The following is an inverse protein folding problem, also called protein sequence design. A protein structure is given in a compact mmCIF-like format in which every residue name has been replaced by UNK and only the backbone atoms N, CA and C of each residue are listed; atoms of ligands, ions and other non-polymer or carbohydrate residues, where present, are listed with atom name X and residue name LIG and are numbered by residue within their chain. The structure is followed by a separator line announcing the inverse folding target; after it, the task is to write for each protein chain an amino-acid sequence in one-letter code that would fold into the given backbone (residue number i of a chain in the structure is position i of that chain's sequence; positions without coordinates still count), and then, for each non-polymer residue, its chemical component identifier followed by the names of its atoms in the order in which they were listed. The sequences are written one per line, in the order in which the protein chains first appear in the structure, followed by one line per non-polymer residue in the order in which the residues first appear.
data_IF_546111503699
#
_entry.id   IF_546111503699
#
_cell.length_a   1.000
_cell.length_b   1.000
_cell.length_c   1.000
_cell.angle_alpha   90.00
_cell.angle_beta   90.00
_cell.angle_gamma   90.00
#
_symmetry.space_group_name_H-M   'P 1'
#
loop_
_entity.id
_entity.type
_entity.pdbx_description
1 polymer ?
#
# COMPACT_ATOMS: atom_id res chain seq x y z
N UNK A 1 52.81 28.69 14.48
CA UNK A 1 53.77 28.88 13.67
C UNK A 1 54.75 30.14 12.96
N UNK A 2 53.45 31.08 12.99
CA UNK A 2 54.23 32.53 12.69
C UNK A 2 55.74 33.56 13.82
N UNK A 3 54.93 32.99 15.11
CA UNK A 3 55.70 33.58 16.31
C UNK A 3 57.28 32.94 16.47
N UNK A 4 57.66 31.92 16.04
CA UNK A 4 58.85 31.12 16.23
C UNK A 4 59.59 30.96 14.43
N UNK A 5 58.79 30.98 13.86
CA UNK A 5 59.66 31.18 12.46
C UNK A 5 60.27 33.08 12.68
N UNK A 6 59.87 33.14 13.50
CA UNK A 6 59.74 35.12 13.71
C UNK A 6 60.84 35.03 14.50
N UNK A 7 60.80 34.52 15.02
CA UNK A 7 62.24 34.15 16.16
C UNK A 7 63.15 33.74 15.78
N UNK A 8 63.34 32.57 14.82
CA UNK A 8 64.35 31.54 14.32
C UNK A 8 65.20 32.94 13.71
N UNK A 9 64.20 33.34 12.31
CA UNK A 9 64.79 34.79 11.59
C UNK A 9 65.21 35.78 12.12
N UNK A 10 64.73 36.36 13.48
CA UNK A 10 65.21 37.33 13.98
C UNK A 10 66.37 36.81 14.91
N UNK A 11 66.87 35.26 15.28
CA UNK A 11 67.76 35.11 16.03
C UNK A 11 68.86 34.61 14.34
N UNK A 12 68.97 34.65 13.56
CA UNK A 12 69.24 34.90 12.22
C UNK A 12 69.95 36.60 11.95
N UNK A 13 68.81 37.19 12.04
CA UNK A 13 68.79 38.70 11.73
C UNK A 13 69.77 39.38 12.88
N UNK A 14 69.84 38.80 13.92
CA UNK A 14 70.78 39.41 14.98
C UNK A 14 72.13 39.15 14.46
N UNK A 15 72.40 38.20 13.85
CA UNK A 15 74.04 37.49 13.79
C UNK A 15 75.27 37.65 12.85
N UNK A 16 74.60 39.25 12.04
CA UNK A 16 75.67 40.50 12.36
C UNK A 16 75.06 41.85 12.54
N UNK A 17 74.96 42.54 14.38
CA UNK A 17 75.50 43.08 14.68
C UNK A 17 76.42 43.41 15.82
N UNK A 18 76.78 42.02 15.95
CA UNK A 18 77.97 41.98 17.14
C UNK A 18 79.20 41.38 16.50
N UNK A 19 79.18 41.10 14.86
CA UNK A 19 80.34 41.36 14.26
C UNK A 19 81.18 42.45 13.88
N UNK A 20 80.37 43.43 14.24
CA UNK A 20 81.13 45.09 13.47
C UNK A 20 81.41 45.43 14.95
N UNK A 21 82.21 44.81 15.77
CA UNK A 21 82.74 45.57 17.07
C UNK A 21 83.75 44.99 17.53
N UNK A 22 85.21 44.79 16.65
CA UNK A 22 86.09 44.74 17.32
C UNK A 22 86.73 44.81 16.04
N UNK A 23 87.79 46.37 15.43
CA UNK A 23 88.29 46.66 14.70
C UNK A 23 89.74 46.30 14.58
N UNK A 24 90.41 46.24 13.42
CA UNK A 24 91.68 45.92 12.86
C UNK A 24 91.51 44.35 11.59
N UNK A 25 92.08 45.11 10.23
CA UNK A 25 93.02 44.41 9.25
C UNK A 25 92.70 42.62 9.69
N UNK A 26 92.23 42.47 8.09
CA UNK A 26 92.61 40.80 7.73
C UNK A 26 91.75 40.05 7.08
N UNK A 27 92.48 39.45 6.07
CA UNK A 27 92.12 38.58 5.16
C UNK A 27 90.75 37.90 5.25
N UNK A 28 90.04 37.54 4.23
CA UNK A 28 88.64 36.51 3.63
C UNK A 28 88.73 35.43 5.00
N UNK A 29 89.54 35.11 5.51
CA UNK A 29 89.65 33.88 6.33
C UNK A 29 90.69 34.15 7.27
N UNK A 30 89.91 34.55 8.61
CA UNK A 30 90.76 34.41 9.90
C UNK A 30 90.60 33.56 10.84
N UNK A 31 91.32 32.53 11.12
CA UNK A 31 90.97 31.36 11.47
C UNK A 31 90.87 31.43 13.14
N UNK A 32 90.90 32.03 13.43
CA UNK A 32 90.75 32.23 15.07
C UNK A 32 89.11 33.14 15.48
N UNK A 33 88.47 32.18 16.23
CA UNK A 33 87.59 32.39 17.15
C UNK A 33 86.03 32.23 16.65
N UNK A 34 86.10 33.64 15.30
CA UNK A 34 84.99 33.88 14.43
C UNK A 34 84.20 32.23 14.02
N UNK A 35 84.99 31.51 13.01
CA UNK A 35 84.35 30.17 12.36
C UNK A 35 83.89 29.51 13.70
N UNK A 36 84.45 29.47 14.85
CA UNK A 36 83.83 28.43 15.72
C UNK A 36 82.30 28.98 16.57
N UNK A 37 82.21 30.67 16.85
CA UNK A 37 81.12 31.26 17.58
C UNK A 37 79.99 31.10 15.72
N UNK A 38 80.50 30.81 14.99
CA UNK A 38 79.59 30.90 13.68
C UNK A 38 79.49 29.53 13.52
N UNK A 39 80.38 28.55 13.59
CA UNK A 39 79.74 26.74 13.82
C UNK A 39 78.78 26.54 14.80
N UNK A 40 78.98 27.39 16.34
CA UNK A 40 78.23 27.06 17.27
C UNK A 40 76.93 27.75 16.54
N UNK A 41 76.77 28.75 16.22
CA UNK A 41 75.34 29.12 15.99
C UNK A 41 74.61 28.80 15.31
N UNK A 42 75.09 28.18 13.74
CA UNK A 42 74.66 27.33 12.69
C UNK A 42 74.00 26.31 13.57
N UNK A 43 75.04 25.03 14.15
CA UNK A 43 74.71 24.05 14.83
C UNK A 43 73.37 24.29 15.97
N UNK A 44 73.63 25.40 16.55
CA UNK A 44 72.23 26.06 17.71
C UNK A 44 71.03 26.12 16.44
N UNK A 45 70.65 26.96 15.76
CA UNK A 45 69.80 27.34 14.46
C UNK A 45 69.33 25.77 14.00
N UNK A 46 70.67 25.42 13.49
CA UNK A 46 70.15 23.44 13.44
C UNK A 46 69.15 22.71 13.83
N UNK A 47 69.92 22.48 15.43
CA UNK A 47 69.16 22.19 17.03
C UNK A 47 67.70 22.79 16.48
N UNK A 48 67.44 24.04 17.03
CA UNK A 48 65.97 24.49 17.07
C UNK A 48 65.26 24.38 15.93
N UNK A 49 65.67 24.28 14.62
CA UNK A 49 64.98 23.84 13.48
C UNK A 49 64.63 22.27 12.96
N UNK A 50 65.47 21.75 13.79
CA UNK A 50 64.84 20.02 13.49
C UNK A 50 64.21 20.06 14.05
N UNK A 51 64.22 20.57 15.74
CA UNK A 51 63.48 19.92 16.86
C UNK A 51 61.77 20.97 16.65
N UNK A 52 61.65 22.17 16.03
CA UNK A 52 60.52 22.42 15.64
C UNK A 52 59.88 22.09 14.24
N UNK A 53 60.93 22.20 13.73
CA UNK A 53 60.09 21.97 11.82
C UNK A 53 59.82 20.40 11.33
N UNK A 54 60.27 19.38 12.41
CA UNK A 54 60.06 17.79 12.51
C UNK A 54 58.63 17.73 12.43
N UNK A 55 58.24 18.07 13.83
CA UNK A 55 56.55 17.57 14.53
C UNK A 55 55.81 18.35 13.60
N UNK A 56 55.65 19.59 13.36
CA UNK A 56 54.44 20.01 12.34
C UNK A 56 54.55 19.52 10.60
N UNK A 57 55.56 19.54 10.59
CA UNK A 57 55.38 18.78 8.91
C UNK A 57 55.56 17.16 9.62
N UNK A 58 56.07 16.18 9.66
CA UNK A 58 55.20 15.23 10.43
C UNK A 58 53.23 14.98 10.61
N UNK A 59 53.36 16.07 11.85
CA UNK A 59 51.70 16.15 11.87
C UNK A 59 50.85 16.49 10.86
N UNK A 60 50.92 17.16 10.10
CA UNK A 60 50.53 17.51 8.53
C UNK A 60 50.25 16.44 7.46
N UNK A 61 51.44 15.92 7.56
CA UNK A 61 51.56 14.09 6.79
C UNK A 61 50.34 13.30 7.22
N UNK A 62 50.44 13.36 8.79
CA UNK A 62 49.55 11.96 9.61
C UNK A 62 47.84 12.47 9.37
N UNK A 63 47.95 13.91 9.90
CA UNK A 63 46.46 14.73 9.29
C UNK A 63 45.74 13.97 7.56
N UNK A 64 47.08 14.07 6.98
CA UNK A 64 46.36 14.03 5.43
C UNK A 64 46.23 12.74 5.09
N UNK A 65 46.95 11.76 5.90
CA UNK A 65 46.98 10.33 5.78
C UNK A 65 45.41 9.87 6.94
N UNK A 66 45.60 10.11 7.54
CA UNK A 66 44.15 10.24 8.69
C UNK A 66 43.04 10.66 7.54
N UNK A 67 42.76 11.83 7.12
CA UNK A 67 41.84 12.64 6.34
C UNK A 67 41.71 11.40 5.01
N UNK A 68 42.08 10.63 4.38
CA UNK A 68 42.35 9.90 2.97
C UNK A 68 41.86 8.50 4.11
N UNK A 69 42.49 7.98 4.64
CA UNK A 69 41.72 6.80 5.64
C UNK A 69 40.43 6.82 6.03
N UNK A 70 39.94 7.87 6.45
CA UNK A 70 38.77 8.31 7.09
C UNK A 70 37.90 8.32 5.79
N UNK A 71 37.92 9.23 4.95
CA UNK A 71 37.32 9.40 3.54
C UNK A 71 36.86 7.81 2.96
N UNK A 72 37.91 7.02 3.23
CA UNK A 72 37.83 6.19 2.08
C UNK A 72 37.26 4.51 2.87
N UNK A 73 37.14 4.75 4.49
CA UNK A 73 36.14 4.06 5.19
C UNK A 73 34.91 4.70 5.07
N UNK A 74 34.39 6.00 5.19
CA UNK A 74 33.28 6.69 5.11
C UNK A 74 32.61 5.85 3.39
N UNK A 75 33.89 6.29 2.57
CA UNK A 75 33.18 5.76 1.07
C UNK A 75 32.92 4.16 0.98
N UNK A 76 33.57 3.74 1.54
CA UNK A 76 33.36 1.80 1.96
C UNK A 76 32.22 1.65 2.46
N UNK A 77 31.81 2.35 3.35
CA UNK A 77 30.67 2.09 4.41
C UNK A 77 29.47 2.84 3.66
N UNK A 78 29.77 3.56 3.06
CA UNK A 78 28.71 4.36 2.27
C UNK A 78 28.52 3.12 1.08
N UNK A 79 28.87 2.98 0.52
CA UNK A 79 28.84 1.54 -0.73
C UNK A 79 28.29 0.68 0.02
N UNK A 80 28.53 0.10 1.42
CA UNK A 80 28.32 -1.03 1.86
C UNK A 80 26.70 -0.73 2.34
N UNK A 81 26.49 0.04 2.56
CA UNK A 81 25.39 0.55 3.03
C UNK A 81 23.92 0.58 1.79
N UNK A 82 24.78 1.73 1.04
CA UNK A 82 23.50 1.50 -0.29
C UNK A 82 23.62 0.22 -1.13
N UNK A 83 24.28 -0.16 -0.67
CA UNK A 83 24.51 -2.52 -1.48
C UNK A 83 22.70 -3.07 -0.54
N UNK A 84 23.25 -2.42 0.92
CA UNK A 84 22.49 -3.56 1.75
C UNK A 84 20.82 -2.61 1.62
N UNK A 85 21.03 -1.69 1.26
CA UNK A 85 19.70 -0.84 1.23
C UNK A 85 19.01 -1.33 -0.42
N UNK A 86 20.12 -1.44 -1.37
CA UNK A 86 18.70 -2.10 -2.77
C UNK A 86 18.82 -3.59 -2.28
N UNK A 87 19.51 -4.32 -2.31
CA UNK A 87 19.04 -5.65 -1.61
C UNK A 87 17.88 -5.72 -1.01
N UNK A 88 17.66 -5.36 0.14
CA UNK A 88 16.43 -5.25 0.99
C UNK A 88 15.46 -4.28 0.16
N UNK A 89 15.39 -2.89 -0.41
CA UNK A 89 14.43 -2.59 -1.47
C UNK A 89 14.27 -3.25 -2.38
N UNK A 90 15.09 -4.57 -3.45
CA UNK A 90 14.52 -5.31 -4.25
C UNK A 90 13.92 -6.44 -3.49
N UNK A 91 14.41 -7.08 -2.24
CA UNK A 91 13.67 -7.98 -1.75
C UNK A 91 11.75 -7.37 -1.42
N UNK A 92 12.05 -6.07 -0.71
CA UNK A 92 10.13 -5.49 -0.63
C UNK A 92 9.57 -5.57 -1.86
N UNK A 93 10.23 -5.59 -3.00
CA UNK A 93 9.90 -4.94 -4.18
C UNK A 93 8.95 -6.61 -4.55
N UNK A 94 9.87 -7.37 -4.46
CA UNK A 94 9.36 -8.86 -4.79
C UNK A 94 8.37 -9.25 -3.84
N UNK A 95 8.47 -9.12 -2.65
CA UNK A 95 7.46 -9.65 -1.54
C UNK A 95 6.26 -8.70 -2.07
N UNK A 96 6.16 -7.60 -2.25
CA UNK A 96 4.88 -7.07 -2.37
C UNK A 96 4.21 -6.81 -3.58
N UNK A 97 5.13 -7.68 -4.90
CA UNK A 97 4.70 -8.09 -6.04
C UNK A 97 4.13 -9.64 -5.90
N UNK A 98 4.54 -9.97 -5.03
CA UNK A 98 4.27 -11.89 -4.59
C UNK A 98 2.73 -11.94 -3.66
N UNK A 99 2.68 -10.62 -2.46
CA UNK A 99 1.66 -10.27 -2.10
C UNK A 99 0.94 -9.79 -2.75
N UNK A 100 0.81 -8.92 -3.73
CA UNK A 100 -0.46 -8.28 -4.62
C UNK A 100 -0.96 -9.22 -6.13
N UNK A 101 -0.54 -10.38 -5.84
CA UNK A 101 -0.72 -11.44 -6.75
C UNK A 101 -1.44 -12.48 -6.05
N UNK A 102 -1.25 -12.65 -4.26
CA UNK A 102 -1.82 -13.33 -3.67
C UNK A 102 -3.40 -12.13 -3.35
N UNK A 103 -3.42 -11.75 -3.46
CA UNK A 103 -4.75 -10.82 -3.12
C UNK A 103 -5.08 -10.84 -4.26
N UNK A 104 -4.85 -10.48 -5.42
CA UNK A 104 -5.30 -10.71 -6.56
C UNK A 104 -6.00 -12.09 -7.24
N UNK A 105 -5.40 -13.17 -6.87
CA UNK A 105 -5.75 -14.45 -6.92
C UNK A 105 -6.80 -15.21 -5.62
N UNK A 106 -6.51 -14.47 -4.61
CA UNK A 106 -8.15 -14.49 -3.12
C UNK A 106 -9.05 -14.02 -3.78
N UNK A 107 -9.01 -12.82 -4.44
CA UNK A 107 -10.36 -11.26 -5.01
C UNK A 107 -10.84 -12.60 -6.04
N UNK A 108 -9.87 -12.87 -6.46
CA UNK A 108 -10.57 -13.27 -8.16
C UNK A 108 -11.79 -15.02 -7.88
N UNK A 109 -11.25 -15.55 -6.75
CA UNK A 109 -11.43 -17.07 -5.86
C UNK A 109 -12.95 -16.56 -5.75
N UNK A 110 -12.78 -15.80 -4.43
CA UNK A 110 -13.98 -15.23 -3.63
C UNK A 110 -15.18 -14.56 -4.39
N UNK A 111 -14.83 -13.62 -5.54
CA UNK A 111 -15.44 -13.06 -6.79
C UNK A 111 -16.59 -14.33 -7.59
N UNK A 112 -15.48 -15.43 -7.56
CA UNK A 112 -16.32 -16.56 -8.16
C UNK A 112 -16.69 -17.64 -7.51
N UNK A 113 -16.63 -17.93 -5.98
CA UNK A 113 -17.64 -18.18 -5.48
C UNK A 113 -18.71 -17.16 -4.92
N UNK A 114 -18.48 -15.91 -5.19
CA UNK A 114 -19.95 -15.25 -4.53
C UNK A 114 -20.50 -15.20 -5.57
N UNK A 115 -19.84 -15.14 -7.25
CA UNK A 115 -20.83 -15.34 -8.21
C UNK A 115 -21.88 -16.74 -8.48
N UNK A 116 -20.79 -17.60 -8.26
CA UNK A 116 -22.01 -18.98 -7.57
C UNK A 116 -22.60 -19.11 -6.80
N UNK A 117 -22.82 -18.37 -6.05
CA UNK A 117 -23.64 -18.20 -4.84
C UNK A 117 -25.07 -17.46 -5.28
N UNK A 118 -25.00 -16.14 -5.73
CA UNK A 118 -25.79 -15.30 -6.13
C UNK A 118 -26.15 -15.98 -7.59
N UNK A 119 -25.93 -16.78 -8.45
CA UNK A 119 -26.75 -17.46 -9.28
C UNK A 119 -27.32 -18.32 -9.27
N UNK A 120 -26.86 -19.32 -8.00
CA UNK A 120 -27.49 -20.65 -7.30
C UNK A 120 -29.27 -19.56 -6.47
N UNK A 121 -28.56 -18.74 -5.54
CA UNK A 121 -29.62 -17.75 -5.01
C UNK A 121 -31.13 -17.42 -5.92
N UNK A 122 -30.74 -16.80 -6.91
CA UNK A 122 -31.42 -16.19 -8.13
C UNK A 122 -32.17 -17.77 -8.97
N UNK A 123 -31.41 -18.75 -9.19
CA UNK A 123 -32.32 -19.76 -9.60
C UNK A 123 -32.93 -20.47 -8.64
N UNK A 124 -32.99 -20.24 -7.31
CA UNK A 124 -33.69 -20.92 -6.19
C UNK A 124 -34.79 -20.30 -6.31
N UNK A 125 -34.74 -19.15 -6.19
CA UNK A 125 -35.90 -17.78 -6.12
C UNK A 125 -36.88 -17.82 -7.50
N UNK A 126 -36.06 -17.76 -8.23
CA UNK A 126 -37.16 -18.05 -10.06
C UNK A 126 -37.58 -19.12 -9.59
N UNK A 127 -36.91 -20.41 -9.22
CA UNK A 127 -37.86 -21.44 -8.75
C UNK A 127 -39.25 -21.66 -8.02
N UNK A 128 -39.27 -20.78 -6.86
CA UNK A 128 -39.63 -20.46 -5.99
C UNK A 128 -41.14 -19.88 -6.60
N UNK A 129 -41.03 -18.85 -7.48
CA UNK A 129 -41.83 -17.60 -7.88
C UNK A 129 -42.47 -18.79 -9.30
N UNK A 130 -41.79 -19.55 -9.65
CA UNK A 130 -42.52 -20.27 -10.61
C UNK A 130 -43.85 -21.27 -10.07
N UNK A 131 -43.36 -21.69 -9.01
CA UNK A 131 -44.22 -22.80 -8.14
C UNK A 131 -45.22 -21.86 -7.55
N UNK A 132 -44.56 -21.03 -7.18
CA UNK A 132 -46.02 -20.34 -6.78
C UNK A 132 -47.19 -19.26 -7.48
N UNK A 133 -46.70 -19.03 -8.24
CA UNK A 133 -47.36 -18.77 -10.02
C UNK A 133 -48.09 -19.82 -10.11
N UNK A 134 -47.12 -20.75 -10.45
CA UNK A 134 -48.27 -22.07 -10.74
C UNK A 134 -49.38 -22.59 -9.98
N UNK A 135 -49.36 -22.33 -8.43
CA UNK A 135 -50.37 -22.48 -7.52
C UNK A 135 -51.47 -21.32 -7.16
N UNK A 136 -51.16 -20.22 -7.57
CA UNK A 136 -51.77 -19.27 -7.99
C UNK A 136 -52.45 -19.60 -9.42
N UNK A 137 -52.10 -20.15 -9.90
CA UNK A 137 -52.86 -19.92 -11.13
C UNK A 137 -54.33 -21.41 -11.32
N UNK A 138 -53.41 -22.42 -10.41
CA UNK A 138 -54.05 -23.63 -10.25
C UNK A 138 -55.59 -23.34 -9.57
N UNK A 139 -55.73 -21.89 -8.07
CA UNK A 139 -56.44 -21.76 -7.34
C UNK A 139 -57.68 -20.50 -8.31
N UNK A 140 -57.00 -20.04 -9.25
CA UNK A 140 -57.52 -19.19 -10.47
C UNK A 140 -58.17 -19.97 -11.42
N UNK A 141 -57.87 -20.88 -11.75
CA UNK A 141 -58.67 -21.85 -12.66
C UNK A 141 -59.87 -22.77 -11.97
N UNK A 142 -59.93 -23.10 -10.62
CA UNK A 142 -60.83 -23.60 -9.45
C UNK A 142 -61.25 -22.78 -9.33
N UNK A 143 -61.30 -21.68 -9.36
CA UNK A 143 -62.16 -20.39 -9.00
C UNK A 143 -63.18 -19.96 -9.76
N UNK A 144 -62.33 -19.79 -11.15
CA UNK A 144 -63.17 -19.96 -12.31
C UNK A 144 -64.08 -21.01 -13.14
N UNK A 145 -63.73 -22.47 -12.56
CA UNK A 145 -64.41 -23.14 -12.94
C UNK A 145 -66.08 -23.29 -12.07
N UNK A 146 -65.79 -22.73 -10.78
CA UNK A 146 -67.34 -22.39 -9.99
C UNK A 146 -67.83 -21.27 -10.53
N UNK A 147 -67.26 -20.69 -10.50
CA UNK A 147 -68.22 -19.38 -10.93
C UNK A 147 -68.70 -19.83 -12.67
N UNK A 148 -68.17 -20.36 -13.38
CA UNK A 148 -68.20 -21.14 -14.56
C UNK A 148 -70.29 -21.68 -14.51
N UNK A 149 -69.61 -22.89 -13.54
CA UNK A 149 -70.64 -23.50 -13.26
C UNK A 149 -71.94 -22.92 -12.36
N UNK A 150 -71.95 -22.04 -11.97
CA UNK A 150 -72.89 -21.37 -11.15
C UNK A 150 -73.29 -20.52 -12.44
N UNK A 151 -73.34 -19.97 -13.55
CA UNK A 151 -73.60 -19.23 -14.43
C UNK A 151 -73.79 -19.99 -15.54
N UNK A 152 -73.61 -21.40 -15.31
CA UNK A 152 -74.51 -22.47 -16.18
C UNK A 152 -76.00 -22.67 -16.05
N UNK A 153 -75.83 -22.67 -14.49
CA UNK A 153 -76.61 -23.22 -13.49
C UNK A 153 -78.06 -22.42 -13.77
N UNK A 154 -77.72 -20.94 -13.59
CA UNK A 154 -78.55 -20.12 -13.59
C UNK A 154 -79.15 -19.77 -14.94
N UNK A 155 -78.47 -20.32 -16.03
CA UNK A 155 -78.60 -20.12 -17.23
C UNK A 155 -79.87 -21.59 -17.58
N UNK A 156 -79.28 -22.44 -17.33
CA UNK A 156 -80.35 -23.56 -17.47
C UNK A 156 -81.23 -23.65 -16.95
N UNK A 157 -81.25 -23.00 -15.46
CA UNK A 157 -82.35 -22.72 -14.84
C UNK A 157 -83.78 -21.53 -15.89
N UNK A 158 -83.30 -20.47 -16.37
CA UNK A 158 -83.68 -19.42 -17.04
C UNK A 158 -84.04 -20.11 -18.12
N UNK A 159 -83.29 -21.05 -18.50
CA UNK A 159 -84.44 -22.00 -20.53
C UNK A 159 -85.13 -23.02 -19.36
N UNK A 160 -85.16 -23.73 -18.78
CA UNK A 160 -86.07 -24.56 -18.17
C UNK A 160 -86.91 -23.55 -17.94
N UNK A 161 -87.39 -22.38 -17.25
CA UNK A 161 -88.12 -21.76 -16.19
C UNK A 161 -89.15 -21.10 -18.17
N UNK A 162 -88.23 -20.39 -18.97
CA UNK A 162 -89.15 -20.13 -20.45
C UNK A 162 -89.19 -21.72 -20.96
N UNK A 163 -88.83 -22.84 -20.86
CA UNK A 163 -89.56 -23.89 -21.73
C UNK A 163 -90.94 -24.38 -20.54
N UNK A 164 -90.86 -24.43 -19.79
CA UNK A 164 -92.01 -24.70 -18.48
C UNK A 164 -93.60 -23.56 -19.15
N UNK A 165 -92.74 -22.02 -18.97
CA UNK A 165 -94.09 -21.18 -19.73
C UNK A 165 -94.67 -21.23 -20.98
N UNK A 166 -93.74 -22.33 -22.14
CA UNK A 166 -94.25 -22.47 -23.39
C UNK A 166 -95.15 -23.23 -23.69
N UNK A 167 -94.65 -24.36 -22.36
CA UNK A 167 -95.42 -25.75 -22.87
C UNK A 167 -96.51 -26.15 -21.77
N UNK A 168 -96.58 -25.54 -20.84
CA UNK A 168 -97.55 -25.77 -19.72
C UNK A 168 -99.60 -25.23 -20.79
N UNK A 169 -99.83 -26.34 -20.49
CA UNK A 169 -101.28 -26.26 -21.32
C UNK A 169 -102.48 -26.49 -19.83
N UNK A 170 -103.40 -26.14 -19.91
CA UNK A 170 -104.58 -25.62 -19.09
C UNK A 170 -104.95 -27.32 -18.41
N UNK A 171 -104.75 -27.80 -18.74
CA UNK A 171 -104.79 -29.41 -17.78
C UNK A 171 -103.67 -29.57 -16.64
N UNK A 172 -102.19 -29.25 -17.51
CA UNK A 172 -101.32 -29.43 -16.46
C UNK A 172 -101.00 -28.61 -15.19
N UNK A 173 -102.22 -27.36 -15.35
CA UNK A 173 -102.15 -26.49 -14.23
C UNK A 173 -103.53 -27.09 -13.43
N UNK A 174 -103.89 -27.94 -13.20
CA UNK A 174 -105.05 -28.73 -12.62
C UNK A 174 -104.07 -29.76 -11.89
N UNK A 175 -103.33 -30.54 -12.66
CA UNK A 175 -102.82 -31.75 -12.12
C UNK A 175 -101.68 -31.04 -11.13
N UNK A 176 -100.98 -30.22 -11.17
CA UNK A 176 -100.22 -29.88 -10.13
C UNK A 176 -100.72 -28.88 -9.30
N UNK A 177 -101.65 -28.32 -9.12
CA UNK A 177 -102.61 -27.87 -8.00
C UNK A 177 -102.94 -29.01 -7.38
N UNK A 178 -103.55 -30.25 -7.79
CA UNK A 178 -104.12 -30.93 -7.10
C UNK A 178 -103.14 -32.27 -6.11
N UNK A 179 -101.58 -32.12 -6.94
CA UNK A 179 -100.63 -32.53 -6.05
C UNK A 179 -99.84 -31.46 -4.80
N UNK A 180 -99.97 -30.56 -5.44
CA UNK A 180 -99.56 -29.19 -4.36
C UNK A 180 -100.83 -29.67 -3.39
N UNK A 181 -101.48 -29.25 -2.94
CA UNK A 181 -103.05 -29.78 -2.23
C UNK A 181 -102.61 -31.06 -1.31
N UNK A 182 -102.31 -32.01 -2.35
CA UNK A 182 -102.31 -33.35 -1.28
C UNK A 182 -101.06 -33.53 -1.06
N UNK A 183 -99.77 -32.65 -1.20
CA UNK A 183 -99.00 -32.80 -0.76
C UNK A 183 -99.03 -31.72 1.14
N UNK A 184 -99.47 -30.54 1.08
CA UNK A 184 -100.41 -30.02 2.00
C UNK A 184 -100.90 -31.17 3.13
N UNK A 185 -102.03 -31.63 2.47
CA UNK A 185 -102.90 -32.64 3.13
C UNK A 185 -101.52 -33.98 3.94
N UNK A 186 -100.42 -33.96 3.44
CA UNK A 186 -99.61 -34.96 4.10
C UNK A 186 -98.94 -34.45 4.70
N UNK A 187 -98.41 -33.21 4.99
CA UNK A 187 -97.34 -32.51 5.79
C UNK A 187 -98.42 -31.34 6.58
N UNK A 188 -99.41 -31.49 6.99
CA UNK A 188 -100.29 -31.40 7.99
C UNK A 188 -100.73 -31.82 8.75
#
# INVERSE_FOLDING_TARGET
MRRVVGIAAFLVALLPAAASAAGGEGGLINLDKSLIIQAINFLLLLFILSKLLYRPLLAKMEERSQAIKTSLDEAQAARAEAQKQREEHAAKIQAAHAEAQAIRAAALKEAADEQRRLVDAARAEAARLVEGARAEMEQDIRRARQELRQEVGDLAVAVAERLIKKSLRDEDHRRIVQEALATLERAG
#
